data_IF_384828639758
#
_entry.id   IF_384828639758
#
_cell.length_a   1.000
_cell.length_b   1.000
_cell.length_c   1.000
_cell.angle_alpha   90.00
_cell.angle_beta   90.00
_cell.angle_gamma   90.00
#
_symmetry.space_group_name_H-M   'P 1'
#
loop_
_entity.id
_entity.type
_entity.pdbx_description
1 polymer ?
#
# COMPACT_ATOMS: atom_id res chain seq x y z
N UNK A 1 13.17 -4.13 -21.30
CA UNK A 1 14.04 -4.49 -20.33
C UNK A 1 14.22 -3.03 -19.50
N UNK A 2 14.91 -1.60 -19.67
CA UNK A 2 15.26 -1.31 -18.72
C UNK A 2 13.68 -0.55 -18.36
N UNK A 3 12.95 -0.06 -19.07
CA UNK A 3 11.30 0.27 -18.45
C UNK A 3 10.68 -1.00 -17.31
N UNK A 4 10.83 -2.11 -17.97
CA UNK A 4 10.44 -3.09 -16.71
C UNK A 4 11.34 -3.07 -15.54
N UNK A 5 12.35 -2.96 -15.18
CA UNK A 5 13.06 -3.01 -14.07
C UNK A 5 13.02 -2.08 -12.90
N UNK A 6 12.56 -0.32 -13.88
CA UNK A 6 11.87 0.51 -13.19
C UNK A 6 10.83 -0.08 -12.83
N UNK A 7 9.87 0.12 -13.41
CA UNK A 7 8.48 -0.38 -13.03
C UNK A 7 8.47 -1.19 -11.86
N UNK A 8 9.07 -2.39 -11.86
CA UNK A 8 9.28 -3.59 -10.69
C UNK A 8 9.49 -2.50 -9.22
N UNK A 9 10.51 -2.00 -9.76
CA UNK A 9 11.58 -1.09 -8.65
C UNK A 9 10.59 0.06 -7.87
N UNK A 10 10.22 0.65 -9.08
CA UNK A 10 8.74 1.56 -7.84
C UNK A 10 7.68 0.74 -7.27
N UNK A 11 7.41 -0.34 -7.78
CA UNK A 11 5.98 -1.11 -7.38
C UNK A 11 6.51 -1.77 -6.03
N UNK A 12 7.74 -1.93 -6.22
CA UNK A 12 8.18 -3.15 -4.81
C UNK A 12 8.50 -1.69 -3.70
N UNK A 13 9.22 -0.34 -4.27
CA UNK A 13 9.23 0.76 -3.43
C UNK A 13 8.25 1.06 -2.56
N UNK A 14 7.13 1.33 -3.21
CA UNK A 14 5.79 1.64 -2.92
C UNK A 14 5.47 0.48 -1.96
N UNK A 15 5.40 -0.68 -2.10
CA UNK A 15 4.33 -1.28 -1.10
C UNK A 15 5.78 -1.56 -0.41
N UNK A 16 7.16 -1.44 0.20
CA UNK A 16 8.21 -1.68 0.59
C UNK A 16 8.02 -0.01 1.84
N UNK A 17 7.89 0.64 1.56
CA UNK A 17 7.57 2.56 1.71
C UNK A 17 5.94 2.01 3.03
N UNK A 18 5.04 1.73 2.49
CA UNK A 18 4.04 1.64 2.88
C UNK A 18 3.87 0.37 3.80
N UNK A 19 4.23 -0.90 3.93
CA UNK A 19 4.68 -1.78 4.21
C UNK A 19 5.08 -1.77 6.00
N UNK A 20 6.52 -0.80 5.75
CA UNK A 20 7.19 0.31 6.72
C UNK A 20 6.47 0.88 7.87
N UNK A 21 5.23 1.94 7.25
CA UNK A 21 4.54 2.97 7.43
C UNK A 21 3.46 2.01 8.24
N UNK A 22 2.66 1.42 7.82
CA UNK A 22 1.94 0.22 8.73
C UNK A 22 2.68 -0.01 9.39
N UNK A 23 3.51 -0.98 9.55
CA UNK A 23 4.43 -1.59 11.17
C UNK A 23 4.56 -0.32 11.76
N UNK A 24 4.97 0.54 11.73
CA UNK A 24 5.49 1.84 12.73
C UNK A 24 3.86 2.26 12.96
N UNK A 25 2.81 2.47 12.19
CA UNK A 25 1.92 2.63 13.19
C UNK A 25 1.03 1.81 13.94
N UNK A 26 1.23 0.19 14.03
CA UNK A 26 1.19 -0.77 14.91
C UNK A 26 1.70 -0.58 15.95
N UNK A 27 2.72 -0.16 15.75
CA UNK A 27 4.12 0.04 16.90
C UNK A 27 3.62 1.38 17.68
N UNK A 28 3.27 2.16 17.34
CA UNK A 28 3.13 2.95 17.82
C UNK A 28 2.07 3.59 18.48
N UNK A 29 0.91 2.68 17.94
CA UNK A 29 -0.16 2.59 19.07
C UNK A 29 -0.02 1.44 19.45
N UNK A 30 0.90 0.72 20.17
CA UNK A 30 0.73 -0.19 20.98
C UNK A 30 0.09 -1.65 20.64
N UNK A 31 0.12 -1.57 19.30
CA UNK A 31 -0.76 -3.13 18.72
C UNK A 31 -2.31 -3.08 18.61
N UNK A 32 -2.74 -2.17 19.22
CA UNK A 32 -4.08 -1.57 19.41
C UNK A 32 -4.63 -2.06 18.21
N UNK A 33 -3.80 -1.43 16.82
CA UNK A 33 -4.42 -1.60 15.11
C UNK A 33 -3.32 -3.12 14.86
N UNK A 34 -3.65 -3.91 15.30
CA UNK A 34 -2.78 -5.55 15.02
C UNK A 34 -2.61 -5.92 13.62
N UNK A 35 -4.07 -5.54 12.93
CA UNK A 35 -4.30 -5.81 11.84
C UNK A 35 -3.73 -4.96 10.78
N UNK A 36 -2.90 -3.74 11.13
CA UNK A 36 -2.29 -2.87 10.59
C UNK A 36 -0.82 -3.61 10.43
N UNK A 37 -0.32 -4.08 11.33
CA UNK A 37 0.93 -5.13 11.93
C UNK A 37 1.24 -6.30 10.68
N UNK A 38 -0.19 -6.96 10.04
CA UNK A 38 -0.38 -8.17 9.67
C UNK A 38 -0.24 -7.46 7.99
N UNK A 39 -0.93 -6.22 7.54
CA UNK A 39 -0.97 -6.01 6.69
C UNK A 39 0.14 -5.25 6.12
N UNK A 40 0.70 -4.65 6.89
CA UNK A 40 1.99 -4.16 6.70
C UNK A 40 3.59 -4.85 6.34
N UNK A 41 3.19 -5.71 7.24
CA UNK A 41 4.50 -7.38 7.32
C UNK A 41 4.17 -7.91 6.11
N UNK A 42 2.59 -8.34 5.27
CA UNK A 42 2.44 -8.41 3.63
C UNK A 42 2.46 -7.84 2.64
N UNK A 43 2.99 -6.32 2.92
CA UNK A 43 3.21 -5.32 1.84
C UNK A 43 4.87 -5.57 1.47
N UNK A 44 5.45 -5.65 2.74
CA UNK A 44 6.82 -6.25 3.12
C UNK A 44 7.05 -7.33 2.25
N UNK A 45 6.49 -8.58 2.65
CA UNK A 45 6.85 -9.43 1.45
C UNK A 45 6.34 -9.62 0.61
N UNK A 46 5.38 -9.00 0.18
CA UNK A 46 4.31 -8.35 -1.23
C UNK A 46 6.07 -7.54 -2.25
N UNK A 47 6.62 -6.74 -1.54
CA UNK A 47 8.22 -6.34 -2.33
C UNK A 47 9.05 -7.06 -2.63
N UNK A 48 9.05 -7.66 -1.17
CA UNK A 48 10.36 -8.60 -1.50
C UNK A 48 9.75 -9.74 -2.70
N UNK A 49 8.98 -10.40 -3.17
CA UNK A 49 8.22 -11.09 -4.08
C UNK A 49 8.28 -10.44 -5.40
N UNK A 50 7.98 -9.41 -5.43
CA UNK A 50 7.85 -8.56 -6.68
C UNK A 50 9.18 -8.31 -7.44
N UNK A 51 10.18 -7.74 -6.31
CA UNK A 51 11.82 -7.74 -6.44
C UNK A 51 12.30 -9.08 -7.17
N UNK A 52 12.13 -10.25 -6.29
CA UNK A 52 12.28 -11.72 -7.17
C UNK A 52 11.54 -11.81 -8.20
N UNK A 53 10.34 -11.26 -8.49
CA UNK A 53 9.43 -11.48 -9.85
C UNK A 53 9.16 -12.86 -9.51
N UNK A 54 8.04 -13.28 -8.12
CA UNK A 54 7.67 -14.56 -7.71
C UNK A 54 6.33 -14.57 -8.78
N UNK A 55 5.84 -15.94 -8.83
CA UNK A 55 4.46 -16.08 -9.40
C UNK A 55 3.79 -15.26 -7.99
N UNK A 56 3.63 -16.07 -7.23
CA UNK A 56 3.30 -15.52 -6.00
C UNK A 56 2.61 -14.34 -5.97
N UNK A 57 3.44 -13.12 -6.66
CA UNK A 57 3.19 -11.89 -6.08
C UNK A 57 1.68 -11.18 -6.42
N UNK A 58 1.54 -12.03 -7.88
CA UNK A 58 -0.14 -11.54 -8.11
C UNK A 58 -1.08 -12.15 -7.39
N UNK A 59 -0.91 -13.43 -6.91
CA UNK A 59 -2.06 -14.20 -5.80
C UNK A 59 -1.70 -12.99 -4.53
N UNK A 60 -1.23 -13.11 -4.14
CA UNK A 60 -0.89 -11.93 -2.30
C UNK A 60 -1.42 -10.67 -2.69
N UNK A 61 -1.08 -10.41 -3.91
CA UNK A 61 -1.84 -9.07 -4.54
C UNK A 61 -3.51 -8.48 -4.37
N UNK A 62 -3.29 -9.56 -5.25
CA UNK A 62 -4.93 -9.71 -4.88
C UNK A 62 -6.29 -10.06 -3.99
N UNK A 63 -5.13 -11.04 -3.20
CA UNK A 63 -6.21 -11.23 -1.26
C UNK A 63 -5.81 -9.49 -1.32
N UNK A 64 -4.31 -9.05 -0.72
CA UNK A 64 -4.55 -8.20 -0.24
C UNK A 64 -5.00 -6.23 -0.95
N UNK A 65 -5.24 -6.47 -1.74
CA UNK A 65 -5.90 -5.26 -2.86
C UNK A 65 -7.09 -4.62 -1.57
N UNK A 66 -8.06 -5.63 -1.10
CA UNK A 66 -9.41 -5.20 -0.94
C UNK A 66 -8.93 -4.85 0.57
N UNK A 67 -7.97 -5.42 1.77
CA UNK A 67 -7.44 -4.62 2.91
C UNK A 67 -6.87 -3.30 2.56
N UNK A 68 -5.85 -3.06 1.36
CA UNK A 68 -5.15 -2.48 0.99
C UNK A 68 -6.55 -0.70 1.02
N UNK A 69 -6.98 -0.73 0.10
CA UNK A 69 -8.29 0.18 -0.36
C UNK A 69 -8.85 0.17 1.13
N UNK A 70 -9.43 -0.72 1.83
CA UNK A 70 -9.99 -0.28 3.04
C UNK A 70 -9.22 0.31 3.81
N UNK A 71 -8.21 0.64 4.07
CA UNK A 71 -6.71 1.14 4.61
C UNK A 71 -7.15 2.25 4.43
N UNK A 72 -6.86 2.78 3.15
CA UNK A 72 -6.41 3.89 2.87
C UNK A 72 -8.10 4.90 2.43
N UNK A 73 -9.11 4.22 2.44
CA UNK A 73 -10.30 4.72 2.34
C UNK A 73 -11.01 5.09 4.05
N UNK A 74 -10.31 4.41 4.89
CA UNK A 74 -10.81 4.98 6.27
C UNK A 74 -9.99 5.87 6.58
N UNK A 75 -8.75 5.92 6.64
CA UNK A 75 -7.71 6.83 7.16
C UNK A 75 -8.27 8.27 6.20
N UNK A 76 -8.63 7.72 5.06
CA UNK A 76 -9.08 9.52 4.34
C UNK A 76 -10.01 9.65 4.82
N UNK A 77 -11.13 8.86 4.63
CA UNK A 77 -12.41 9.47 5.70
C UNK A 77 -11.97 9.98 7.38
N UNK A 78 -11.17 9.48 7.99
CA UNK A 78 -10.93 9.87 9.10
C UNK A 78 -10.27 11.15 8.96
N UNK A 79 -9.20 11.34 8.47
CA UNK A 79 -8.80 12.77 8.07
C UNK A 79 -9.57 13.90 7.79
N UNK A 80 -10.39 13.42 6.94
CA UNK A 80 -11.80 14.69 6.38
C UNK A 80 -12.87 14.92 7.42
N UNK A 81 -12.86 13.98 8.61
CA UNK A 81 -13.66 14.66 9.37
C UNK A 81 -13.12 15.01 10.52
N UNK A 82 -11.89 15.34 10.69
CA UNK A 82 -11.16 15.81 12.05
C UNK A 82 -10.23 17.40 11.02
N UNK A 83 -10.61 17.11 9.61
CA UNK A 83 -10.49 18.36 8.82
C UNK A 83 -12.12 19.10 8.89
N UNK A 84 -12.77 18.57 8.46
CA UNK A 84 -14.31 19.39 8.54
C UNK A 84 -15.16 19.50 9.77
N UNK A 85 -14.61 18.55 10.77
CA UNK A 85 -15.36 19.05 12.40
C UNK A 85 -14.08 19.57 13.09
N UNK A 86 -12.94 19.61 13.01
CA UNK A 86 -11.89 19.90 14.20
C UNK A 86 -11.09 20.66 13.63
N UNK A 87 -11.57 21.30 12.43
CA UNK A 87 -10.69 22.05 11.66
C UNK A 87 -9.07 22.08 11.92
N UNK A 88 -8.79 21.37 11.88
CA UNK A 88 -7.24 20.89 11.87
C UNK A 88 -6.88 20.74 10.87
N UNK A 89 -5.97 21.77 10.17
CA UNK A 89 -5.26 22.32 8.88
C UNK A 89 -4.23 21.21 8.76
N UNK A 90 -3.58 20.31 9.95
CA UNK A 90 -2.39 19.65 9.69
C UNK A 90 -2.87 18.26 9.06
N UNK A 91 -4.17 17.83 9.47
CA UNK A 91 -4.71 16.70 8.64
C UNK A 91 -4.68 17.03 6.80
N UNK A 92 -4.44 17.91 6.21
CA UNK A 92 -4.31 18.36 5.15
C UNK A 92 -3.33 16.90 4.29
N UNK A 93 -2.38 17.08 4.77
CA UNK A 93 -1.13 16.60 4.52
C UNK A 93 -1.62 15.18 4.36
N UNK A 94 -2.27 14.57 5.05
CA UNK A 94 -2.70 13.13 5.45
C UNK A 94 -4.09 12.83 4.37
N UNK A 95 -4.67 13.61 4.05
CA UNK A 95 -5.90 13.60 3.07
C UNK A 95 -5.50 13.28 1.67
N UNK A 96 -4.33 14.04 1.40
CA UNK A 96 -3.44 14.37 0.15
C UNK A 96 -2.69 12.98 0.22
N UNK A 97 -2.19 12.36 0.97
CA UNK A 97 -1.16 11.11 1.18
C UNK A 97 -2.22 10.38 1.28
N UNK A 98 -3.65 9.75 1.52
CA UNK A 98 -4.34 8.80 1.78
C UNK A 98 -4.66 8.73 0.20
N UNK A 99 -4.93 10.02 -0.59
CA UNK A 99 -5.73 10.07 -1.87
C UNK A 99 -4.66 9.37 -2.80
N UNK A 100 -3.22 9.91 -2.73
CA UNK A 100 -2.02 9.30 -3.24
C UNK A 100 -1.68 7.90 -2.99
N UNK A 101 -2.06 7.18 -1.67
CA UNK A 101 -1.93 6.12 -1.94
C UNK A 101 -3.19 5.58 -2.38
N UNK A 102 -4.29 5.89 -2.17
CA UNK A 102 -5.43 4.94 -2.92
C UNK A 102 -5.19 4.78 -4.61
N UNK A 103 -4.59 5.94 -4.81
CA UNK A 103 -4.29 5.72 -6.72
C UNK A 103 -3.27 5.18 -7.15
N UNK A 104 -2.36 5.00 -6.06
CA UNK A 104 -1.10 4.18 -5.81
C UNK A 104 -1.56 2.52 -6.02
N UNK A 105 -2.58 2.83 -5.15
CA UNK A 105 -3.10 0.84 -5.06
C UNK A 105 -3.79 0.34 -6.29
N UNK A 106 -4.38 1.14 -6.84
CA UNK A 106 -5.13 1.47 -7.66
C UNK A 106 -3.95 1.36 -8.86
N UNK A 107 -3.55 2.11 -9.42
CA UNK A 107 -2.77 1.56 -10.44
C UNK A 107 -1.54 0.39 -10.74
N UNK A 108 -1.22 0.10 -9.24
CA UNK A 108 -0.46 -1.00 -8.76
C UNK A 108 -1.14 -1.96 -9.08
N UNK A 109 -2.58 -2.07 -8.73
CA UNK A 109 -3.47 -3.22 -8.84
C UNK A 109 -3.29 -3.67 -10.27
N UNK A 110 -3.64 -2.42 -11.44
CA UNK A 110 -4.17 -2.22 -12.80
C UNK A 110 -2.83 -2.83 -13.51
N UNK A 111 -1.67 -2.44 -12.87
CA UNK A 111 -0.12 -2.60 -13.44
C UNK A 111 0.20 -3.99 -13.10
N UNK A 112 -0.08 -4.85 -12.30
CA UNK A 112 0.29 -6.20 -11.79
C UNK A 112 -0.55 -7.16 -12.53
N UNK A 113 -2.04 -7.02 -13.05
CA UNK A 113 -2.82 -7.45 -13.98
C UNK A 113 -2.56 -6.94 -14.87
N UNK A 114 -2.11 -6.22 -15.62
CA UNK A 114 -1.57 -6.23 -16.70
C UNK A 114 -0.37 -6.77 -17.43
N UNK A 115 0.77 -6.99 -16.05
CA UNK A 115 1.76 -7.52 -16.41
C UNK A 115 1.88 -8.81 -15.54
N UNK A 116 0.82 -9.76 -15.54
CA UNK A 116 1.05 -10.80 -14.45
C UNK A 116 2.32 -11.99 -15.17
N UNK A 117 2.48 -11.31 -16.32
CA UNK A 117 3.40 -12.57 -17.25
C UNK A 117 4.95 -11.77 -17.01
N UNK A 118 5.22 -11.21 -16.30
CA UNK A 118 6.62 -10.90 -15.91
C UNK A 118 6.80 -11.35 -14.22
N UNK A 119 5.58 -11.85 -13.95
CA UNK A 119 6.13 -12.30 -12.41
C UNK A 119 5.28 -13.82 -12.47
N UNK A 120 5.19 -14.60 -14.01
CA UNK A 120 4.88 -15.94 -13.92
C UNK A 120 6.31 -16.55 -14.69
N UNK A 121 6.92 -15.37 -15.12
CA UNK A 121 8.75 -16.23 -15.39
C UNK A 121 9.20 -16.77 -14.41
#
# INVERSE_FOLDING_TARGET
MKREGLSVALFSLFYLASGILMVLEAILSAFTSFHLGILGASSIVLAFMAMKKRRETTTLLLVMFIPMVVFGAVTLYASLLDYLIGGYRATLLAIVLAAVYLTAVAASFVYAIRNRKIFTK
#
